data_IF_488457360745
#
_entry.id   IF_488457360745
#
_cell.length_a   1.000
_cell.length_b   1.000
_cell.length_c   1.000
_cell.angle_alpha   90.00
_cell.angle_beta   90.00
_cell.angle_gamma   90.00
#
_symmetry.space_group_name_H-M   'P 1'
#
loop_
_entity.id
_entity.type
_entity.pdbx_description
1 polymer ?
#
# COMPACT_ATOMS: atom_id res chain seq x y z
N UNK A 1 16.37 -1.35 13.68
CA UNK A 1 15.53 -1.70 12.01
C UNK A 1 14.09 -2.65 12.80
N UNK A 2 12.88 -3.16 12.95
CA UNK A 2 12.38 -4.44 12.77
C UNK A 2 12.24 -4.77 11.56
N UNK A 3 12.26 -6.40 11.79
CA UNK A 3 12.51 -7.43 10.64
C UNK A 3 11.14 -7.10 9.71
N UNK A 4 11.64 -6.32 8.55
CA UNK A 4 11.20 -6.42 7.49
C UNK A 4 10.24 -7.56 6.65
N UNK A 5 8.50 -7.60 6.53
CA UNK A 5 7.19 -8.64 6.53
C UNK A 5 6.28 -7.80 5.40
N UNK A 6 5.73 -8.68 5.57
CA UNK A 6 4.30 -8.25 4.90
C UNK A 6 3.46 -7.02 5.62
N UNK A 7 3.76 -6.70 6.60
CA UNK A 7 2.92 -5.63 6.88
C UNK A 7 3.42 -4.63 6.76
N UNK A 8 4.94 -4.41 7.26
CA UNK A 8 5.99 -3.51 6.61
C UNK A 8 5.59 -2.88 4.92
N UNK A 9 5.86 -4.26 4.23
CA UNK A 9 5.23 -4.15 2.85
C UNK A 9 3.81 -3.56 2.07
N UNK A 10 2.77 -3.45 3.17
CA UNK A 10 1.71 -2.53 2.84
C UNK A 10 1.96 -1.20 3.08
N UNK A 11 2.95 -0.97 4.42
CA UNK A 11 3.06 0.68 4.61
C UNK A 11 4.09 1.02 3.41
N UNK A 12 5.15 0.65 2.94
CA UNK A 12 5.64 1.35 2.06
C UNK A 12 4.93 1.51 0.94
N UNK A 13 4.02 0.07 0.29
CA UNK A 13 3.38 0.36 -0.69
C UNK A 13 2.40 1.52 -0.57
N UNK A 14 1.32 1.77 0.44
CA UNK A 14 1.40 2.60 1.02
C UNK A 14 1.67 4.26 0.38
N UNK A 15 2.55 4.01 0.90
CA UNK A 15 3.06 5.51 0.79
C UNK A 15 3.87 6.06 -0.47
N UNK A 16 4.34 5.00 -1.11
CA UNK A 16 4.83 5.01 -2.17
C UNK A 16 3.75 5.38 -3.19
N UNK A 17 2.49 5.06 -3.06
CA UNK A 17 1.25 5.29 -3.85
C UNK A 17 0.70 7.21 -3.44
N UNK A 18 0.64 6.95 -2.08
CA UNK A 18 -0.24 8.42 -1.57
C UNK A 18 1.04 9.28 -1.97
N UNK A 19 2.46 8.97 -1.70
CA UNK A 19 3.43 10.16 -1.61
C UNK A 19 3.70 10.20 -3.11
N UNK A 20 2.75 9.76 -4.58
CA UNK A 20 3.78 10.31 -5.74
C UNK A 20 3.48 11.31 -6.47
N UNK A 21 2.43 12.04 -5.89
CA UNK A 21 2.24 13.66 -6.25
C UNK A 21 3.67 14.64 -5.24
N UNK A 22 4.14 14.68 -4.39
CA UNK A 22 4.87 14.85 -4.00
C UNK A 22 3.83 15.82 -1.88
N UNK A 23 2.76 15.01 -1.73
CA UNK A 23 2.35 15.28 -0.67
C UNK A 23 1.77 14.34 -0.08
N UNK A 24 1.81 14.08 1.16
CA UNK A 24 1.91 13.33 2.05
C UNK A 24 0.42 13.97 3.01
N UNK A 25 -0.63 13.84 2.95
CA UNK A 25 -1.65 13.78 3.75
C UNK A 25 -2.11 13.13 5.02
N UNK A 26 -2.38 13.93 5.89
CA UNK A 26 -2.82 13.05 7.28
C UNK A 26 -3.81 13.53 7.73
N UNK A 27 -4.26 14.16 7.38
CA UNK A 27 -5.85 14.58 7.23
C UNK A 27 -6.54 13.70 7.85
N UNK A 28 -7.25 13.59 8.89
CA UNK A 28 -7.89 12.41 9.47
C UNK A 28 -9.19 12.74 8.43
N UNK A 29 -10.28 13.43 8.08
CA UNK A 29 -11.07 13.72 6.97
C UNK A 29 -10.96 13.07 5.60
N UNK A 30 -9.22 12.81 5.55
CA UNK A 30 -9.08 12.54 3.96
C UNK A 30 -9.26 11.08 3.85
N UNK A 31 -10.17 10.39 2.79
CA UNK A 31 -10.43 9.09 1.94
C UNK A 31 -9.41 7.85 2.33
N UNK A 32 -8.47 8.04 1.83
CA UNK A 32 -7.03 7.49 1.36
C UNK A 32 -6.74 6.86 3.05
N UNK A 33 -6.37 8.59 3.96
CA UNK A 33 -6.06 8.09 5.06
C UNK A 33 -7.50 7.05 6.26
N UNK A 34 -8.27 7.11 5.83
CA UNK A 34 -9.62 6.76 6.43
C UNK A 34 -9.17 5.17 6.00
N UNK A 35 -8.60 5.13 4.66
CA UNK A 35 -8.86 3.65 3.87
C UNK A 35 -7.61 3.18 4.40
N UNK A 36 -6.37 3.84 4.84
CA UNK A 36 -4.92 3.08 5.45
C UNK A 36 -5.61 2.81 6.55
N UNK A 37 -6.08 3.74 7.58
CA UNK A 37 -6.18 3.44 9.15
C UNK A 37 -6.98 1.96 9.19
N UNK A 38 -8.27 1.85 8.02
CA UNK A 38 -9.16 0.76 8.24
C UNK A 38 -8.53 -0.75 7.73
N UNK A 39 -7.18 -0.64 6.57
CA UNK A 39 -6.46 -1.83 6.60
C UNK A 39 -5.09 -1.69 7.28
N UNK A 40 -5.00 -0.46 8.24
CA UNK A 40 -4.08 -0.89 9.62
C UNK A 40 -4.81 -1.82 10.71
N UNK A 41 -6.34 -1.23 10.95
CA UNK A 41 -6.96 -2.16 11.97
C UNK A 41 -7.26 -3.41 11.77
N UNK A 42 -7.40 -3.98 10.05
CA UNK A 42 -7.69 -5.22 9.62
C UNK A 42 -6.42 -6.35 9.52
N UNK A 43 -5.47 -5.14 9.29
CA UNK A 43 -4.02 -6.31 9.09
C UNK A 43 -3.27 -6.39 10.43
N UNK A 44 -3.75 -5.69 11.79
CA UNK A 44 -3.03 -6.11 13.04
C UNK A 44 -1.97 -5.26 12.99
N UNK A 45 -1.60 -3.61 12.25
CA UNK A 45 -0.56 -2.75 12.14
C UNK A 45 -0.82 -2.16 13.54
N UNK A 46 0.04 -2.49 14.84
CA UNK A 46 -0.06 -1.75 16.20
C UNK A 46 0.78 -0.61 15.33
N UNK A 47 0.35 0.81 16.68
CA UNK A 47 0.65 2.18 16.34
C UNK A 47 2.13 2.43 16.64
N UNK A 48 2.58 1.52 16.93
CA UNK A 48 4.18 1.26 17.60
C UNK A 48 5.42 1.03 16.10
N UNK A 49 4.67 0.45 15.43
CA UNK A 49 5.08 -0.28 13.86
C UNK A 49 4.69 1.00 12.63
N UNK A 50 4.01 1.57 13.08
CA UNK A 50 3.45 2.42 12.36
C UNK A 50 4.26 3.75 12.62
N UNK A 51 4.36 4.11 13.55
CA UNK A 51 5.31 5.38 14.08
C UNK A 51 6.50 5.07 13.87
N UNK A 52 6.97 3.85 14.14
CA UNK A 52 8.69 3.56 13.17
C UNK A 52 8.64 4.17 12.02
N UNK A 53 7.22 3.41 10.83
CA UNK A 53 7.56 3.46 9.36
C UNK A 53 7.61 4.92 8.91
N UNK A 54 6.84 5.63 9.77
CA UNK A 54 5.99 7.00 9.32
C UNK A 54 7.59 7.78 9.55
N UNK A 55 8.31 7.85 10.50
CA UNK A 55 9.20 8.55 10.73
C UNK A 55 11.08 7.48 10.18
N UNK A 56 10.28 7.30 9.41
CA UNK A 56 11.95 6.37 9.10
C UNK A 56 12.37 7.06 7.77
N UNK A 57 13.16 7.16 7.49
CA UNK A 57 13.74 8.16 5.52
C UNK A 57 13.65 6.63 4.87
N UNK A 58 12.69 7.24 4.12
CA UNK A 58 12.58 6.03 2.88
C UNK A 58 13.09 5.98 1.66
N UNK A 59 13.53 7.11 1.13
CA UNK A 59 14.28 7.37 0.12
C UNK A 59 13.86 8.05 -1.02
N UNK A 60 14.10 8.03 -2.31
CA UNK A 60 13.46 8.38 -3.52
C UNK A 60 12.24 7.37 -3.68
N UNK A 61 11.73 7.66 -4.52
CA UNK A 61 10.13 7.07 -4.89
C UNK A 61 10.97 5.59 -5.48
N UNK A 62 11.96 5.83 -6.17
CA UNK A 62 12.79 4.41 -7.12
C UNK A 62 13.20 3.38 -6.13
N UNK A 63 13.43 3.88 -4.59
CA UNK A 63 14.36 3.19 -3.55
C UNK A 63 13.19 2.36 -2.60
N UNK A 64 12.24 3.43 -2.32
CA UNK A 64 10.54 2.71 -2.25
C UNK A 64 10.04 1.76 -3.00
N UNK A 65 9.96 1.93 -4.66
CA UNK A 65 9.93 0.50 -5.62
C UNK A 65 10.41 -0.30 -5.17
N UNK A 66 11.94 -0.49 -5.38
CA UNK A 66 12.38 -1.14 -5.24
C UNK A 66 12.34 -2.19 -3.59
N UNK A 67 12.48 -1.40 -2.25
CA UNK A 67 12.20 -1.92 -1.15
C UNK A 67 10.94 -2.53 -1.32
N UNK A 68 9.58 -2.03 -1.46
CA UNK A 68 8.14 -2.62 -1.98
C UNK A 68 8.49 -4.16 -2.88
N UNK A 69 8.84 -3.68 -3.47
CA UNK A 69 8.90 -5.38 -4.73
C UNK A 69 9.75 -6.30 -4.07
N UNK A 70 11.15 -5.67 -3.42
CA UNK A 70 11.44 -6.89 -2.23
C UNK A 70 11.14 -7.82 -1.58
N UNK A 71 10.23 -6.77 -0.29
CA UNK A 71 9.45 -7.33 0.73
C UNK A 71 8.59 -8.02 -0.02
N UNK A 72 7.77 -7.17 -0.56
CA UNK A 72 6.52 -8.13 -1.31
C UNK A 72 6.84 -9.44 -2.13
N UNK A 73 7.93 -9.48 -2.58
CA UNK A 73 8.20 -10.54 -3.35
C UNK A 73 8.66 -12.21 -2.36
N UNK A 74 9.15 -11.97 -1.08
CA UNK A 74 9.49 -13.01 -0.44
C UNK A 74 8.18 -13.43 0.24
N UNK A 75 6.80 -12.86 -0.07
CA UNK A 75 5.67 -13.03 0.91
C UNK A 75 5.10 -13.88 0.11
N UNK A 76 3.85 -14.42 0.58
CA UNK A 76 3.42 -15.38 -0.13
C UNK A 76 2.72 -14.93 -1.09
N UNK A 77 1.95 -15.68 -1.99
CA UNK A 77 0.71 -14.81 -3.29
C UNK A 77 -0.10 -14.22 -2.75
N UNK A 78 -0.73 -14.98 -1.52
CA UNK A 78 -2.35 -14.64 -1.23
C UNK A 78 -1.81 -13.18 -0.83
N UNK A 79 -1.14 -12.60 0.13
CA UNK A 79 -0.53 -11.35 0.49
C UNK A 79 -0.26 -10.43 -0.50
N UNK A 80 0.70 -10.85 -1.27
CA UNK A 80 1.05 -9.83 -2.80
C UNK A 80 -0.75 -9.63 -3.28
N UNK A 81 -1.51 -10.34 -3.84
CA UNK A 81 -2.91 -10.16 -3.84
C UNK A 81 -3.14 -8.82 -2.68
N UNK A 82 -3.63 -9.68 -1.56
CA UNK A 82 -4.55 -8.35 -0.54
C UNK A 82 -3.47 -7.19 -0.50
N UNK A 83 -2.24 -7.39 -0.63
CA UNK A 83 -1.76 -5.98 -0.37
C UNK A 83 -2.14 -4.75 -1.73
N UNK A 84 -2.53 -5.46 -2.78
CA UNK A 84 -2.49 -4.57 -4.08
C UNK A 84 -3.75 -4.28 -4.46
N UNK A 85 -5.07 -5.26 -3.65
CA UNK A 85 -6.10 -5.31 -3.77
C UNK A 85 -6.75 -3.88 -1.80
N UNK A 86 -6.07 -3.33 -1.05
CA UNK A 86 -5.82 -2.10 -0.06
C UNK A 86 -5.69 -1.37 -0.98
N UNK A 87 -4.32 -1.41 -2.61
CA UNK A 87 -4.16 -0.06 -2.53
C UNK A 87 -5.04 0.35 -3.97
N UNK A 88 -6.15 -0.29 -4.07
CA UNK A 88 -7.37 -0.28 -5.54
C UNK A 88 -8.47 0.47 -4.44
N UNK A 89 -8.47 0.23 -3.07
CA UNK A 89 -9.04 0.53 -2.35
C UNK A 89 -8.64 1.92 -1.60
N UNK A 90 -7.27 2.40 -1.49
CA UNK A 90 -7.51 3.57 -1.21
C UNK A 90 -7.20 4.31 -2.44
N UNK A 91 -6.66 4.17 -3.90
CA UNK A 91 -6.90 4.74 -4.84
C UNK A 91 -8.05 5.38 -5.46
N UNK A 92 -8.97 4.73 -5.09
CA UNK A 92 -10.68 5.32 -5.23
C UNK A 92 -11.79 5.58 -4.43
N UNK A 93 -10.83 6.01 -3.17
CA UNK A 93 -11.24 6.08 -1.79
C UNK A 93 -11.65 7.63 -2.11
N UNK A 94 -10.88 8.54 -2.42
CA UNK A 94 -11.45 10.36 -3.08
C UNK A 94 -12.43 9.99 -4.24
N UNK A 95 -12.18 9.38 -5.23
CA UNK A 95 -13.41 9.41 -6.18
C UNK A 95 -12.03 9.69 -7.20
N UNK A 96 -10.90 9.71 -6.92
CA UNK A 96 -10.26 10.20 -8.64
C UNK A 96 -8.61 9.46 -8.72
N UNK A 97 -8.60 8.23 -9.22
CA UNK A 97 -7.26 7.51 -9.69
C UNK A 97 -6.55 8.81 -9.79
N UNK A 98 -5.20 8.48 -9.20
CA UNK A 98 -4.43 9.71 -10.54
C UNK A 98 -3.56 9.07 -11.23
N UNK A 99 -3.26 9.32 -12.06
CA UNK A 99 -2.17 9.02 -13.27
C UNK A 99 -1.03 7.98 -12.62
N UNK A 100 -0.45 8.90 -11.74
CA UNK A 100 1.04 8.74 -11.64
C UNK A 100 0.75 7.39 -10.24
N UNK A 101 -0.14 7.17 -9.48
CA UNK A 101 -0.06 6.53 -8.67
C UNK A 101 -0.81 5.07 -9.37
N UNK A 102 -1.51 5.57 -10.22
CA UNK A 102 -1.64 3.85 -10.99
C UNK A 102 -0.59 3.19 -11.87
N UNK A 103 0.04 4.19 -12.02
CA UNK A 103 1.41 3.73 -13.15
C UNK A 103 2.21 3.03 -11.48
N UNK A 104 3.04 3.62 -11.04
CA UNK A 104 3.36 2.69 -9.75
C UNK A 104 2.78 1.38 -9.44
N UNK A 105 1.27 1.63 -9.16
CA UNK A 105 0.43 0.53 -9.05
C UNK A 105 0.53 -0.37 -10.32
N UNK A 106 0.99 -0.31 -11.20
CA UNK A 106 0.90 -0.89 -12.32
C UNK A 106 2.35 -1.62 -12.40
N UNK A 107 3.55 -1.13 -12.17
CA UNK A 107 4.87 -1.41 -12.25
C UNK A 107 5.45 -2.45 -11.34
N UNK A 108 4.31 -2.27 -9.47
CA UNK A 108 4.74 -3.13 -8.83
C UNK A 108 3.82 -4.15 -9.52
N UNK A 109 2.07 -4.44 -9.98
CA UNK A 109 1.35 -5.28 -10.41
C UNK A 109 2.47 -6.25 -11.41
N UNK A 110 3.02 -5.92 -12.23
CA UNK A 110 3.91 -6.54 -13.55
C UNK A 110 5.48 -7.25 -13.01
N UNK A 111 5.79 -6.68 -11.86
CA UNK A 111 7.35 -7.06 -11.12
C UNK A 111 6.52 -8.31 -10.38
N UNK A 112 5.23 -8.16 -9.48
CA UNK A 112 5.18 -9.44 -8.93
C UNK A 112 3.85 -10.34 -9.48
N UNK A 113 4.30 -10.37 -10.97
CA UNK A 113 2.95 -10.95 -11.56
C UNK A 113 1.68 -11.45 -11.15
N UNK A 114 1.29 -10.58 -11.01
CA UNK A 114 -0.27 -10.56 -10.31
C UNK A 114 -0.98 -10.04 -10.85
N UNK A 115 -2.56 -11.01 -11.64
CA UNK A 115 -3.28 -10.66 -12.34
C UNK A 115 -4.60 -9.58 -12.12
N UNK A 116 -4.73 -8.57 -12.29
CA UNK A 116 -5.96 -7.77 -12.37
C UNK A 116 -7.06 -8.69 -11.74
N UNK A 117 -8.11 -9.33 -12.18
CA UNK A 117 -8.86 -10.48 -11.65
C UNK A 117 -8.34 -11.18 -10.21
N UNK A 118 -7.44 -11.46 -10.12
CA UNK A 118 -7.04 -12.13 -9.09
C UNK A 118 -6.85 -11.17 -7.78
N UNK A 119 -6.45 -9.43 -7.72
CA UNK A 119 -7.03 -8.65 -7.12
C UNK A 119 -8.61 -8.04 -6.68
N UNK A 120 -8.98 -7.95 -7.95
CA UNK A 120 -10.50 -7.62 -7.90
C UNK A 120 -11.52 -8.73 -7.25
N UNK A 121 -11.01 -9.71 -7.26
CA UNK A 121 -11.84 -11.14 -6.33
C UNK A 121 -11.61 -11.09 -5.04
N UNK A 122 -10.08 -10.58 -4.45
CA UNK A 122 -9.90 -10.37 -3.21
C UNK A 122 -10.25 -8.62 -2.83
N UNK A 123 -10.36 -7.81 -3.31
CA UNK A 123 -10.94 -6.57 -3.54
C UNK A 123 -12.40 -6.68 -2.59
N UNK A 124 -13.25 -7.42 -3.20
CA UNK A 124 -14.69 -7.64 -3.01
C UNK A 124 -14.81 -7.75 -1.43
N UNK A 125 -14.19 -8.76 -1.07
CA UNK A 125 -13.92 -9.17 0.63
C UNK A 125 -13.15 -8.34 1.36
N UNK A 126 -12.66 -7.59 1.16
CA UNK A 126 -12.01 -6.33 2.15
C UNK A 126 -13.51 -5.45 2.65
N UNK A 127 -12.85 -4.78 3.84
CA UNK A 127 -14.08 -4.30 4.53
C UNK A 127 -13.61 -2.70 3.70
N UNK A 128 -15.12 -2.17 3.65
CA UNK A 128 -15.09 -0.71 3.16
C UNK A 128 -15.32 0.53 4.05
N UNK A 129 -15.51 1.37 3.78
CA UNK A 129 -15.91 2.48 4.86
C UNK A 129 -17.76 2.98 4.65
#
# INVERSE_FOLDING_TARGET
MGKLNYKSGLLYLYWLMSGADGMKNFDPDDPEWKIMKLMRDHEDIGDSDFDNFINSDLGSSEDQLSTVVNILKDTSHDQKVNALAWMDLVMIADGNIHNKEYELYSKVRQKLNIEESEIKAVEIKLPKL
#
